data_IF_164383625947
#
_entry.id   IF_164383625947
#
_cell.length_a   1.000
_cell.length_b   1.000
_cell.length_c   1.000
_cell.angle_alpha   90.00
_cell.angle_beta   90.00
_cell.angle_gamma   90.00
#
_symmetry.space_group_name_H-M   'P 1'
#
loop_
_entity.id
_entity.type
_entity.pdbx_description
1 polymer ?
#
# COMPACT_ATOMS: atom_id res chain seq x y z
N UNK A 1 3.66 -8.01 26.47
CA UNK A 1 2.90 -6.63 26.04
C UNK A 1 2.54 -6.60 24.74
N UNK A 2 1.23 -6.95 23.70
CA UNK A 2 1.08 -6.96 22.74
C UNK A 2 1.86 -5.48 22.00
N UNK A 3 2.61 -5.65 20.91
CA UNK A 3 2.77 -4.35 20.37
C UNK A 3 1.74 -3.68 19.69
N UNK A 4 2.01 -2.45 19.74
CA UNK A 4 0.73 -1.65 19.33
C UNK A 4 0.73 -1.43 17.55
N UNK A 5 -0.57 -1.44 17.07
CA UNK A 5 -0.35 -1.60 15.81
C UNK A 5 -0.25 -0.46 15.12
N UNK A 6 0.08 -0.46 14.07
CA UNK A 6 0.77 0.93 13.14
C UNK A 6 -0.66 1.38 12.39
N UNK A 7 -0.98 2.61 13.03
CA UNK A 7 -2.12 3.23 11.87
C UNK A 7 -2.04 3.81 11.22
N UNK A 8 -2.10 3.93 9.92
CA UNK A 8 -1.83 4.67 8.68
C UNK A 8 -3.18 5.19 7.79
N UNK A 9 -3.81 7.01 7.95
CA UNK A 9 -4.59 7.77 7.09
C UNK A 9 -3.60 7.80 5.64
N UNK A 10 -4.43 6.97 4.63
CA UNK A 10 -4.51 7.51 3.11
C UNK A 10 -5.36 8.75 3.75
N UNK A 11 -4.66 9.95 2.94
CA UNK A 11 -4.77 11.27 2.25
C UNK A 11 -4.86 11.41 1.11
N UNK A 12 -5.82 10.30 -0.01
CA UNK A 12 -6.08 11.07 -1.11
C UNK A 12 -6.51 12.33 -1.57
N UNK A 13 -6.52 12.93 -3.03
CA UNK A 13 -6.40 14.27 -3.30
C UNK A 13 -8.40 14.06 -3.55
N UNK A 14 -8.18 15.34 -4.06
CA UNK A 14 -9.37 15.60 -4.79
C UNK A 14 -9.82 14.69 -5.85
N UNK A 15 -11.03 13.96 -5.82
CA UNK A 15 -11.20 12.95 -7.40
C UNK A 15 -10.86 13.84 -8.81
N UNK A 16 -11.17 15.05 -8.89
CA UNK A 16 -10.31 15.51 -9.93
C UNK A 16 -8.96 15.53 -10.42
N UNK A 17 -7.51 15.00 -9.24
CA UNK A 17 -6.68 15.21 -9.18
C UNK A 17 -6.05 13.76 -9.51
N UNK A 18 -5.29 13.49 -9.68
CA UNK A 18 -4.51 12.02 -9.98
C UNK A 18 -4.26 11.19 -8.76
N UNK A 19 -5.25 10.27 -8.06
CA UNK A 19 -5.10 9.13 -7.37
C UNK A 19 -3.65 8.96 -6.60
N UNK A 20 -2.40 8.80 -7.63
CA UNK A 20 -1.32 8.46 -7.58
C UNK A 20 -0.70 9.22 -7.03
N UNK A 21 -1.00 10.95 -6.59
CA UNK A 21 -0.18 12.19 -5.61
C UNK A 21 -1.20 12.02 -4.85
N UNK A 22 -0.85 10.91 -3.64
CA UNK A 22 -1.11 10.99 -2.10
C UNK A 22 -0.25 11.10 -1.18
N UNK A 23 -0.40 11.14 0.07
CA UNK A 23 0.04 11.24 1.41
C UNK A 23 -0.35 10.32 2.53
N UNK A 24 0.35 9.25 2.81
CA UNK A 24 0.04 8.97 4.10
C UNK A 24 0.75 9.27 5.47
N UNK A 25 -0.62 9.36 6.57
CA UNK A 25 -0.41 9.63 7.79
C UNK A 25 -0.54 8.63 8.83
N UNK A 26 1.28 8.72 9.86
CA UNK A 26 0.81 7.99 11.19
C UNK A 26 0.04 8.90 12.34
N UNK A 27 -1.15 7.85 12.58
CA UNK A 27 -1.79 8.47 13.74
C UNK A 27 -1.44 8.26 14.99
N UNK A 28 -0.83 8.68 16.08
CA UNK A 28 -0.25 7.99 17.15
C UNK A 28 -1.87 8.07 17.93
N UNK A 29 -1.64 6.50 18.49
CA UNK A 29 -2.87 6.25 18.91
C UNK A 29 -3.09 7.06 20.51
N UNK A 30 -1.63 8.12 21.15
CA UNK A 30 -1.92 7.94 22.49
C UNK A 30 -2.34 9.57 22.61
N UNK A 31 -1.69 9.89 21.54
CA UNK A 31 -1.70 11.82 20.99
C UNK A 31 -2.72 12.58 20.16
N UNK A 32 -3.43 11.31 19.77
CA UNK A 32 -3.99 11.85 18.20
C UNK A 32 -3.39 12.81 17.48
N UNK A 33 -1.55 12.71 17.51
CA UNK A 33 -1.22 13.46 16.45
C UNK A 33 -0.69 12.25 15.37
N UNK A 34 -0.90 13.41 14.20
CA UNK A 34 -1.12 12.70 12.91
C UNK A 34 0.65 13.04 11.98
N UNK A 35 1.26 12.17 11.71
CA UNK A 35 2.71 12.75 11.09
C UNK A 35 2.90 12.22 9.69
N UNK A 36 3.23 13.23 8.44
CA UNK A 36 3.16 12.49 7.22
C UNK A 36 4.24 11.98 7.40
N UNK A 37 4.19 10.20 6.89
CA UNK A 37 4.96 9.35 7.09
C UNK A 37 5.40 8.80 5.30
N UNK A 38 4.26 8.85 4.62
CA UNK A 38 4.68 8.83 2.88
C UNK A 38 4.17 9.91 2.23
N UNK A 39 4.84 10.11 1.19
CA UNK A 39 4.78 10.92 0.33
C UNK A 39 4.75 10.18 -1.16
N UNK A 40 3.78 10.05 -2.15
CA UNK A 40 3.30 9.55 -3.54
C UNK A 40 3.38 11.13 -4.41
N UNK A 41 3.98 11.32 -5.53
CA UNK A 41 4.23 11.98 -6.26
C UNK A 41 4.16 11.52 -7.40
N UNK A 42 3.02 12.04 -8.68
CA UNK A 42 3.24 11.24 -10.01
C UNK A 42 3.27 13.06 -10.86
N UNK A 43 3.84 12.82 -11.58
CA UNK A 43 3.45 13.71 -12.68
C UNK A 43 2.56 14.58 -13.27
N UNK A 44 1.65 15.35 -13.02
CA UNK A 44 0.62 15.47 -13.90
C UNK A 44 0.94 15.89 -15.22
N UNK A 45 0.53 14.68 -16.65
CA UNK A 45 1.06 14.59 -17.44
C UNK A 45 -0.44 14.55 -18.20
N UNK A 46 -1.66 14.05 -17.32
CA UNK A 46 -2.72 13.59 -18.30
C UNK A 46 -2.70 12.83 -19.10
N UNK A 47 -1.29 11.50 -18.57
CA UNK A 47 -1.20 10.19 -19.37
C UNK A 47 -1.46 9.21 -18.46
N UNK A 48 -2.05 8.23 -18.39
CA UNK A 48 -2.01 6.87 -17.82
C UNK A 48 -0.27 6.14 -17.58
N UNK A 49 0.53 6.63 -18.30
CA UNK A 49 2.38 6.37 -18.08
C UNK A 49 2.65 7.74 -17.45
N UNK A 50 3.93 6.97 -16.73
CA UNK A 50 4.76 7.88 -16.00
C UNK A 50 5.13 7.38 -14.47
N UNK A 51 6.00 7.95 -14.31
CA UNK A 51 6.80 7.56 -12.91
C UNK A 51 6.09 8.51 -11.66
N UNK A 52 5.55 7.24 -10.31
CA UNK A 52 5.25 8.01 -9.18
C UNK A 52 6.16 7.30 -8.52
N UNK A 53 6.95 8.37 -8.06
CA UNK A 53 8.01 8.30 -7.06
C UNK A 53 7.24 8.61 -5.64
N UNK A 54 7.67 7.65 -4.33
CA UNK A 54 7.06 7.45 -3.19
C UNK A 54 8.55 7.97 -2.55
N UNK A 55 8.21 8.68 -1.14
CA UNK A 55 9.13 8.77 -0.13
C UNK A 55 8.73 8.82 0.91
N UNK A 56 9.32 7.85 1.92
CA UNK A 56 9.16 7.65 3.95
C UNK A 56 9.85 8.67 4.45
N UNK A 57 9.04 9.21 5.50
CA UNK A 57 10.08 10.57 6.02
C UNK A 57 10.67 9.40 7.23
N UNK A 58 12.15 9.69 7.79
CA UNK A 58 12.91 8.73 8.44
C UNK A 58 12.32 9.30 9.49
N UNK A 59 12.50 8.47 10.64
CA UNK A 59 11.40 8.43 12.00
C UNK A 59 13.11 9.59 12.91
N UNK A 60 14.62 9.11 12.40
CA UNK A 60 15.36 9.38 13.21
C UNK A 60 15.62 11.19 12.77
N UNK A 61 15.57 11.26 11.32
CA UNK A 61 16.42 12.65 11.16
C UNK A 61 15.16 13.65 10.66
N UNK A 62 13.75 13.25 10.57
CA UNK A 62 12.75 13.70 10.00
C UNK A 62 12.69 13.76 8.76
N UNK A 63 13.23 13.67 8.04
CA UNK A 63 13.66 13.85 6.87
C UNK A 63 12.63 13.20 5.49
N UNK A 64 12.06 13.41 4.41
CA UNK A 64 11.46 12.47 3.33
C UNK A 64 12.99 11.88 2.57
N UNK A 65 12.90 10.67 2.62
CA UNK A 65 14.03 9.82 1.51
C UNK A 65 13.20 8.78 0.79
N UNK A 66 14.14 9.22 -0.88
CA UNK A 66 13.43 8.12 -1.20
C UNK A 66 13.30 7.07 -1.32
N UNK A 67 11.98 6.06 -1.05
CA UNK A 67 11.83 4.76 -0.77
C UNK A 67 11.50 3.96 -1.56
N UNK A 68 11.18 4.42 -2.80
CA UNK A 68 11.12 3.67 -4.35
C UNK A 68 10.28 4.48 -5.48
N UNK A 69 9.82 3.90 -6.06
CA UNK A 69 9.04 4.24 -7.48
C UNK A 69 7.79 3.08 -8.27
N UNK A 70 7.05 3.81 -8.99
CA UNK A 70 6.28 2.98 -9.61
C UNK A 70 5.80 3.42 -10.83
N UNK A 71 6.99 2.79 -11.85
CA UNK A 71 7.00 3.20 -13.34
C UNK A 71 5.35 2.55 -13.89
N UNK A 72 4.87 3.34 -14.38
CA UNK A 72 3.20 3.11 -14.80
C UNK A 72 3.78 3.19 -16.40
N UNK A 73 3.15 2.24 -17.11
CA UNK A 73 2.77 1.95 -18.42
C UNK A 73 1.88 1.71 -19.55
N UNK A 74 0.53 1.42 -18.34
CA UNK A 74 -0.39 1.58 -18.54
C UNK A 74 -1.62 1.56 -17.11
N UNK A 75 -2.49 1.67 -16.89
CA UNK A 75 -3.38 1.59 -15.83
C UNK A 75 -3.33 0.33 -15.11
N UNK A 76 -3.34 -0.83 -15.82
CA UNK A 76 -3.03 -2.18 -15.13
C UNK A 76 -1.29 -2.64 -15.78
N UNK A 77 -0.59 -1.91 -15.99
CA UNK A 77 1.06 -2.48 -16.30
C UNK A 77 1.85 -1.60 -15.28
N UNK A 78 2.65 -1.79 -14.41
CA UNK A 78 3.61 -1.13 -14.39
C UNK A 78 4.46 -2.10 -13.20
N UNK A 79 6.04 -1.40 -13.30
CA UNK A 79 7.15 -2.03 -12.32
C UNK A 79 7.08 -0.96 -11.02
N UNK A 80 7.28 -2.06 -9.65
CA UNK A 80 7.71 -1.45 -8.62
C UNK A 80 8.82 -1.38 -8.55
N UNK A 81 9.14 -0.40 -8.15
CA UNK A 81 11.07 -0.64 -7.49
C UNK A 81 10.93 0.06 -5.41
N UNK A 82 11.44 -1.29 -5.02
CA UNK A 82 11.58 -1.21 -3.20
C UNK A 82 12.84 -1.03 -3.33
N UNK A 83 13.73 0.03 -2.99
CA UNK A 83 15.19 -0.04 -2.80
C UNK A 83 15.68 -0.29 -4.17
N UNK A 84 16.54 -1.76 -4.15
CA UNK A 84 17.23 -2.01 -5.11
C UNK A 84 16.19 -3.61 -6.24
N UNK A 85 15.12 -3.84 -5.67
CA UNK A 85 14.61 -4.87 -5.61
C UNK A 85 13.16 -4.42 -7.09
N UNK A 86 12.94 -5.11 -7.57
CA UNK A 86 11.88 -4.48 -8.45
C UNK A 86 10.93 -5.79 -9.26
N UNK A 87 10.02 -5.29 -9.13
CA UNK A 87 8.84 -6.48 -9.36
C UNK A 87 7.84 -5.60 -10.49
N UNK A 88 7.41 -6.31 -11.29
CA UNK A 88 6.05 -6.79 -12.31
C UNK A 88 4.66 -5.99 -11.24
N UNK A 89 3.92 -5.19 -11.33
CA UNK A 89 2.53 -5.29 -10.73
C UNK A 89 2.01 -6.70 -10.58
N UNK A 90 2.09 -7.35 -11.62
CA UNK A 90 1.64 -9.09 -11.67
C UNK A 90 2.04 -10.02 -10.55
N UNK A 91 2.94 -9.36 -10.07
CA UNK A 91 3.78 -10.10 -9.52
C UNK A 91 4.04 -9.70 -7.74
N UNK A 92 2.97 -8.43 -7.71
CA UNK A 92 2.87 -7.89 -6.26
C UNK A 92 0.87 -8.32 -5.97
N UNK A 93 0.49 -8.73 -7.31
CA UNK A 93 -0.73 -9.02 -7.02
C UNK A 93 -1.28 -10.37 -7.70
N UNK A 94 -0.67 -11.51 -7.30
CA UNK A 94 -0.38 -12.85 -7.97
C UNK A 94 -1.60 -13.51 -7.34
N UNK A 95 -2.72 -14.18 -7.96
CA UNK A 95 -3.63 -15.28 -8.11
C UNK A 95 -3.12 -16.10 -7.73
N UNK A 96 -3.31 -16.83 -6.94
CA UNK A 96 -2.65 -18.29 -6.87
C UNK A 96 -3.23 -19.42 -7.58
N UNK A 97 -4.90 -19.15 -8.19
CA UNK A 97 -5.58 -19.61 -9.34
C UNK A 97 -6.55 -18.83 -10.08
N UNK A 98 -6.78 -18.72 -11.05
CA UNK A 98 -7.65 -18.25 -11.94
C UNK A 98 -8.78 -17.64 -11.17
N UNK A 99 -9.54 -18.53 -10.62
CA UNK A 99 -10.71 -18.41 -9.97
C UNK A 99 -10.45 -17.39 -7.90
N UNK A 100 -9.00 -17.44 -8.08
CA UNK A 100 -8.70 -16.93 -6.63
C UNK A 100 -9.27 -15.41 -6.52
N UNK A 101 -9.71 -15.39 -5.03
CA UNK A 101 -10.48 -13.66 -4.89
C UNK A 101 -9.77 -13.24 -3.76
N UNK A 102 -8.49 -13.60 -3.83
CA UNK A 102 -7.06 -13.13 -3.29
C UNK A 102 -6.08 -12.32 -4.44
N UNK A 103 -5.20 -11.68 -3.76
CA UNK A 103 -3.83 -11.29 -4.57
C UNK A 103 -2.54 -11.20 -3.40
N UNK A 104 -1.62 -12.08 -4.07
CA UNK A 104 -0.44 -12.61 -3.18
C UNK A 104 0.62 -11.53 -3.11
N UNK A 105 1.61 -11.09 -2.19
CA UNK A 105 2.82 -10.69 -2.52
C UNK A 105 3.80 -11.36 -1.36
N UNK A 106 5.09 -11.23 -1.75
CA UNK A 106 6.27 -11.57 -0.77
C UNK A 106 6.51 -10.28 -0.06
N UNK A 107 6.87 -10.70 1.17
CA UNK A 107 7.13 -9.36 2.10
C UNK A 107 8.92 -9.25 1.88
N UNK A 108 9.33 -8.46 2.34
CA UNK A 108 11.01 -8.21 2.69
C UNK A 108 11.62 -9.35 3.41
N UNK A 109 10.59 -9.96 4.38
CA UNK A 109 11.16 -10.97 4.87
C UNK A 109 10.87 -12.61 4.36
N UNK A 110 10.68 -12.49 3.28
CA UNK A 110 10.77 -13.47 2.42
C UNK A 110 8.76 -13.98 2.68
N UNK A 111 8.17 -13.94 3.76
CA UNK A 111 6.71 -14.11 4.14
C UNK A 111 6.07 -13.83 2.94
N UNK A 112 5.29 -14.98 2.34
CA UNK A 112 4.03 -14.31 1.19
C UNK A 112 2.73 -14.14 2.35
N UNK A 113 2.61 -12.91 1.86
CA UNK A 113 0.80 -12.32 2.35
C UNK A 113 -0.14 -12.29 1.38
N UNK A 114 -1.44 -12.30 1.58
CA UNK A 114 -2.39 -11.74 0.60
C UNK A 114 -3.15 -11.15 0.63
N UNK A 115 -3.92 -10.24 0.42
CA UNK A 115 -4.87 -9.27 0.03
C UNK A 115 -6.09 -10.23 -0.10
N UNK A 116 -7.60 -9.81 0.52
CA UNK A 116 -8.50 -10.22 0.20
C UNK A 116 -9.61 -9.05 0.29
N UNK A 117 -10.68 -8.99 -0.23
CA UNK A 117 -11.71 -7.98 -0.42
C UNK A 117 -12.19 -8.29 1.55
N UNK A 118 -12.66 -7.44 2.52
CA UNK A 118 -13.14 -7.80 3.40
C UNK A 118 -14.67 -7.99 3.38
N UNK A 119 -15.37 -9.19 4.26
CA UNK A 119 -16.24 -9.69 3.84
C UNK A 119 -17.73 -9.09 3.92
N UNK A 120 -17.75 -7.47 4.60
CA UNK A 120 -18.86 -6.70 4.22
C UNK A 120 -18.77 -5.89 3.49
N UNK A 121 -17.47 -6.12 2.32
CA UNK A 121 -17.03 -5.20 1.00
C UNK A 121 -16.80 -3.65 1.45
N UNK A 122 -16.11 -3.33 3.06
CA UNK A 122 -16.14 -1.95 3.23
C UNK A 122 -14.51 -1.68 2.81
N UNK A 123 -13.63 -2.76 2.88
CA UNK A 123 -12.22 -2.33 2.31
C UNK A 123 -11.41 -4.01 2.34
N UNK A 124 -9.95 -3.68 2.43
CA UNK A 124 -9.12 -4.77 2.32
C UNK A 124 -8.87 -5.25 3.37
N UNK A 125 -8.76 -6.63 3.99
CA UNK A 125 -7.63 -7.41 4.81
C UNK A 125 -6.48 -8.14 4.00
N UNK A 126 -5.77 -7.81 4.91
CA UNK A 126 -4.05 -8.68 4.74
C UNK A 126 -4.03 -9.49 5.49
N UNK A 127 -3.58 -11.28 5.11
CA UNK A 127 -3.31 -12.16 6.11
C UNK A 127 -2.24 -12.63 5.48
N UNK A 128 -1.27 -13.24 6.20
CA UNK A 128 -0.08 -14.14 6.27
C UNK A 128 -0.84 -15.40 6.12
N UNK A 129 -0.54 -15.99 4.57
CA UNK A 129 -0.74 -16.77 3.02
C UNK A 129 -0.54 -18.18 4.07
N UNK A 130 0.41 -18.23 5.07
CA UNK A 130 0.46 -19.19 5.67
C UNK A 130 -0.25 -19.80 6.78
N UNK A 131 -0.02 -18.48 7.78
CA UNK A 131 -0.48 -18.67 9.43
C UNK A 131 -2.26 -18.42 8.95
N UNK A 132 -2.78 -17.49 7.84
CA UNK A 132 -3.97 -17.24 7.71
C UNK A 132 -4.21 -16.15 8.70
N UNK A 133 -3.62 -15.38 9.48
CA UNK A 133 -3.83 -14.65 10.65
C UNK A 133 -3.94 -13.38 9.58
N UNK A 134 -4.88 -12.57 10.06
CA UNK A 134 -4.34 -10.79 10.00
C UNK A 134 -3.89 -10.24 10.07
N UNK A 135 -2.91 -9.48 9.14
CA UNK A 135 -1.63 -8.62 9.31
C UNK A 135 -1.97 -7.33 9.34
N UNK A 136 -2.96 -6.71 8.36
CA UNK A 136 -3.20 -5.38 8.10
C UNK A 136 -4.85 -5.61 7.93
N UNK A 137 -5.56 -4.29 7.83
CA UNK A 137 -6.89 -4.39 7.19
C UNK A 137 -7.42 -2.57 6.98
N UNK A 138 -7.58 -2.66 5.61
CA UNK A 138 -7.74 -1.48 5.51
C UNK A 138 -9.53 -0.98 5.36
N UNK A 139 -10.04 -0.01 5.53
CA UNK A 139 -10.92 0.55 5.66
C UNK A 139 -11.70 1.78 5.05
N UNK A 140 -12.62 1.89 4.06
CA UNK A 140 -12.47 2.67 2.82
C UNK A 140 -12.83 3.89 3.57
N UNK A 141 -14.35 3.85 4.20
CA UNK A 141 -15.12 4.96 4.66
C UNK A 141 -14.15 6.04 5.27
N UNK A 142 -12.91 5.24 6.44
CA UNK A 142 -11.88 6.33 7.19
C UNK A 142 -10.68 6.21 6.23
N UNK A 143 -10.42 6.02 4.92
CA UNK A 143 -9.04 5.40 4.56
C UNK A 143 -7.80 5.27 5.12
N UNK A 144 -8.57 4.17 6.39
CA UNK A 144 -7.13 4.21 7.08
C UNK A 144 -6.72 2.65 7.02
N UNK A 145 -5.50 2.28 7.16
CA UNK A 145 -5.15 1.12 6.77
C UNK A 145 -4.14 1.03 8.18
N UNK A 146 -4.75 -0.27 9.23
CA UNK A 146 -4.29 -0.49 10.23
C UNK A 146 -3.60 -1.63 9.89
N UNK A 147 -1.69 -1.79 10.46
CA UNK A 147 -0.75 -2.47 9.96
C UNK A 147 -0.36 -3.25 11.28
N UNK A 148 -0.10 -4.47 11.44
CA UNK A 148 0.46 -5.39 12.74
C UNK A 148 2.57 -4.80 12.70
N UNK A 149 2.46 -4.67 13.90
CA UNK A 149 4.00 -3.74 14.15
C UNK A 149 5.11 -5.02 13.65
N UNK A 150 4.60 -6.13 13.95
CA UNK A 150 5.64 -7.14 13.33
C UNK A 150 5.79 -7.27 11.41
N UNK A 151 4.84 -6.26 10.90
CA UNK A 151 5.29 -6.01 9.31
C UNK A 151 6.17 -4.46 9.31
N UNK A 152 6.53 -3.66 10.31
CA UNK A 152 7.72 -2.62 10.13
C UNK A 152 8.70 -2.77 9.37
N UNK A 153 9.30 -3.99 9.13
CA UNK A 153 10.55 -4.13 7.53
C UNK A 153 10.24 -4.38 6.41
N UNK A 154 8.68 -4.60 6.50
CA UNK A 154 7.28 -4.86 5.33
C UNK A 154 6.68 -4.12 5.02
N UNK A 155 6.94 -2.58 6.12
CA UNK A 155 5.89 -1.97 5.75
C UNK A 155 5.52 -1.28 4.45
N UNK A 156 6.36 -0.82 3.86
CA UNK A 156 6.34 -0.07 2.33
C UNK A 156 5.88 -0.63 1.32
N UNK A 157 5.53 -2.09 1.63
CA UNK A 157 5.21 -3.30 0.63
C UNK A 157 4.15 -3.55 0.83
N UNK A 158 3.40 -3.27 2.35
CA UNK A 158 2.15 -3.33 2.59
C UNK A 158 1.23 -2.06 2.21
N UNK A 159 2.20 -1.19 2.70
CA UNK A 159 1.11 0.33 2.03
C UNK A 159 1.17 0.62 0.11
N UNK A 160 2.14 0.22 -0.68
CA UNK A 160 2.18 0.47 -1.73
C UNK A 160 1.51 -0.64 -2.71
N UNK A 161 1.28 -2.43 -1.97
CA UNK A 161 0.49 -3.18 -2.44
C UNK A 161 -0.85 -3.04 -1.84
N UNK A 162 -1.24 -2.60 -0.87
CA UNK A 162 -2.83 -1.62 -0.48
C UNK A 162 -3.47 -0.73 -1.28
N UNK A 163 -2.08 -0.05 -1.70
CA UNK A 163 -2.72 0.77 -2.78
C UNK A 163 -2.73 0.79 -4.22
N UNK A 164 -1.83 -0.24 -4.55
CA UNK A 164 -2.23 -1.10 -6.13
C UNK A 164 -4.17 -1.74 -6.11
N UNK A 165 -4.09 -2.01 -4.73
CA UNK A 165 -4.95 -2.72 -4.55
C UNK A 165 -6.19 -2.02 -4.77
N UNK A 166 -6.27 -1.20 -3.98
CA UNK A 166 -7.06 -0.07 -4.38
C UNK A 166 -7.21 0.20 -5.75
N UNK A 167 -6.33 1.02 -6.37
CA UNK A 167 -6.04 1.48 -7.52
C UNK A 167 -6.74 0.59 -8.94
N UNK A 168 -7.13 -0.89 -8.69
CA UNK A 168 -7.28 -2.14 -9.53
C UNK A 168 -8.55 -1.89 -9.59
N UNK A 169 -8.91 -1.97 -8.15
CA UNK A 169 -10.51 -1.45 -7.79
C UNK A 169 -11.12 -0.87 -8.21
N UNK A 170 -10.82 0.38 -8.03
CA UNK A 170 -11.40 1.49 -8.64
C UNK A 170 -11.73 1.73 -9.69
N UNK A 171 -10.89 0.69 -10.96
CA UNK A 171 -11.46 0.29 -12.01
C UNK A 171 -12.13 -0.41 -12.72
N UNK A 172 -12.70 -0.95 -11.37
CA UNK A 172 -13.95 -2.24 -11.60
C UNK A 172 -13.24 -3.83 -11.61
N UNK A 173 -11.70 -3.44 -11.36
CA UNK A 173 -11.31 -5.15 -11.50
C UNK A 173 -11.06 -5.49 -10.33
N UNK A 174 -10.61 -6.56 -10.22
CA UNK A 174 -10.14 -7.42 -8.44
C UNK A 174 -8.63 -8.42 -9.01
#
# INVERSE_FOLDING_TARGET
MAAEDITLCFAFPDPSEDMRTFKVYETQTASGQETELYRFSHPVTGLNSGLTSFYRRNPNTEIFEAAGSIEWFSNYSATVLFGLNQFHIRELRRAKKSKSQSRRFKGSNGIEYKWKIAEDDTGLVCVDATKGRTVAAYVQETSTLTVSRKLEETLDRVVVTCFLNLWVRSMGDW
#
